data_IF_235257244755
#
_entry.id   IF_235257244755
#
_cell.length_a   1.000
_cell.length_b   1.000
_cell.length_c   1.000
_cell.angle_alpha   90.00
_cell.angle_beta   90.00
_cell.angle_gamma   90.00
#
_symmetry.space_group_name_H-M   'P 1'
#
loop_
_entity.id
_entity.type
_entity.pdbx_description
1 polymer ?
#
# COMPACT_ATOMS: atom_id res chain seq x y z
N UNK A 1 -41.54 -9.06 -4.47
CA UNK A 1 -40.34 -9.06 -4.66
C UNK A 1 -40.10 -7.15 -4.53
N UNK A 2 -39.62 -7.41 -3.20
CA UNK A 2 -39.65 -5.88 -2.50
C UNK A 2 -38.30 -5.13 -3.06
N UNK A 3 -38.31 -3.59 -3.63
CA UNK A 3 -37.70 -2.96 -4.21
C UNK A 3 -36.91 -2.41 -3.06
N UNK A 4 -36.15 -2.82 -1.98
CA UNK A 4 -35.32 -2.50 -0.86
C UNK A 4 -33.83 -1.83 -1.54
N UNK A 5 -33.83 -1.45 -2.89
CA UNK A 5 -32.88 -0.58 -3.33
C UNK A 5 -33.33 0.44 -3.56
N UNK A 6 -32.04 1.24 -2.78
CA UNK A 6 -31.90 2.67 -3.32
C UNK A 6 -31.85 3.61 -1.84
N UNK A 7 -32.12 3.21 -0.44
CA UNK A 7 -31.77 4.33 0.59
C UNK A 7 -30.00 4.23 0.40
N UNK A 8 -29.40 5.29 -0.53
CA UNK A 8 -27.92 5.27 0.20
C UNK A 8 -28.08 6.03 1.17
N UNK A 9 -27.36 4.82 2.41
CA UNK A 9 -26.81 5.39 3.86
C UNK A 9 -25.80 6.41 3.56
N UNK A 10 -26.15 7.59 3.75
CA UNK A 10 -25.22 8.58 4.21
C UNK A 10 -24.85 8.74 5.65
N UNK A 11 -23.79 8.30 5.72
CA UNK A 11 -23.12 8.31 7.12
C UNK A 11 -22.83 9.74 7.55
N UNK A 12 -23.13 9.90 8.66
CA UNK A 12 -23.35 10.91 9.68
C UNK A 12 -21.94 11.48 9.70
N UNK A 13 -21.79 13.13 9.76
CA UNK A 13 -20.72 13.68 9.71
C UNK A 13 -19.59 13.23 10.98
N UNK A 14 -20.53 13.06 11.74
CA UNK A 14 -19.26 12.31 13.60
C UNK A 14 -19.03 10.87 12.70
N UNK A 15 -19.65 10.32 12.67
CA UNK A 15 -19.07 8.62 12.01
C UNK A 15 -17.67 8.95 11.17
N UNK A 16 -18.13 9.35 10.08
CA UNK A 16 -16.76 10.03 9.42
C UNK A 16 -15.62 10.11 9.97
N UNK A 17 -15.32 11.33 11.03
CA UNK A 17 -14.32 11.94 11.83
C UNK A 17 -14.27 10.58 12.47
N UNK A 18 -15.03 9.95 13.49
CA UNK A 18 -14.38 8.68 13.97
C UNK A 18 -14.03 7.90 13.10
N UNK A 19 -14.17 7.24 12.21
CA UNK A 19 -13.49 6.35 11.03
C UNK A 19 -12.58 6.85 10.66
N UNK A 20 -12.63 7.82 10.24
CA UNK A 20 -10.74 8.34 9.87
C UNK A 20 -9.89 8.27 10.44
N UNK A 21 -10.26 8.54 12.01
CA UNK A 21 -9.23 8.72 13.02
C UNK A 21 -8.70 7.54 13.85
N UNK A 22 -9.98 6.65 13.95
CA UNK A 22 -9.57 4.94 14.14
C UNK A 22 -8.33 4.58 13.02
N UNK A 23 -9.16 4.51 11.74
CA UNK A 23 -8.19 4.46 10.63
C UNK A 23 -6.79 4.36 10.43
N UNK A 24 -6.48 5.84 10.84
CA UNK A 24 -5.39 6.53 11.04
C UNK A 24 -4.56 5.91 12.22
N UNK A 25 -4.88 5.89 13.18
CA UNK A 25 -4.21 5.72 14.73
C UNK A 25 -3.99 3.94 14.43
N UNK A 26 -4.75 3.42 14.11
CA UNK A 26 -4.78 2.19 14.27
C UNK A 26 -3.07 1.52 13.45
N UNK A 27 -3.25 2.19 12.56
CA UNK A 27 -2.39 1.86 11.38
C UNK A 27 -0.80 2.06 11.43
N UNK A 28 -0.55 3.23 12.55
CA UNK A 28 0.86 3.81 13.27
C UNK A 28 1.58 2.08 13.65
N UNK A 29 1.09 1.65 14.66
CA UNK A 29 1.68 0.56 15.18
C UNK A 29 2.27 -0.77 13.90
N UNK A 30 1.11 -1.26 13.30
CA UNK A 30 1.39 -2.45 12.32
C UNK A 30 2.55 -1.48 11.70
N UNK A 31 2.00 -0.14 10.77
CA UNK A 31 3.33 -0.27 9.55
C UNK A 31 4.83 0.36 10.16
N UNK A 32 5.00 0.73 11.61
CA UNK A 32 6.35 0.88 12.40
C UNK A 32 7.05 -1.09 12.32
N UNK A 33 6.19 -1.84 12.74
CA UNK A 33 6.70 -3.12 13.30
C UNK A 33 6.72 -3.79 11.81
N UNK A 34 5.90 -4.07 10.94
CA UNK A 34 6.19 -4.28 9.75
C UNK A 34 7.28 -3.67 9.03
N UNK A 35 7.31 -2.50 8.76
CA UNK A 35 8.50 -1.29 8.58
C UNK A 35 9.75 -1.65 8.92
N UNK A 36 10.14 -2.08 9.96
CA UNK A 36 11.08 -2.38 11.00
C UNK A 36 11.51 -4.22 10.55
N UNK A 37 10.45 -5.25 10.14
CA UNK A 37 10.77 -6.03 9.83
C UNK A 37 11.06 -6.62 8.16
N UNK A 38 10.24 -5.14 7.48
CA UNK A 38 10.95 -5.52 5.65
C UNK A 38 12.45 -4.84 5.69
N UNK A 39 12.66 -3.83 6.65
CA UNK A 39 14.02 -3.14 7.08
C UNK A 39 15.28 -4.21 7.12
N UNK A 40 14.84 -4.96 8.32
CA UNK A 40 15.70 -5.78 8.91
C UNK A 40 15.76 -6.82 7.64
N UNK A 41 14.75 -7.29 6.70
CA UNK A 41 14.89 -8.57 6.21
C UNK A 41 15.90 -7.85 4.78
N UNK A 42 15.48 -6.75 4.32
CA UNK A 42 16.63 -6.31 3.32
C UNK A 42 18.03 -5.96 3.66
N UNK A 43 18.14 -5.26 4.68
CA UNK A 43 19.45 -4.60 5.11
C UNK A 43 20.35 -5.88 5.48
N UNK A 44 19.88 -6.95 6.70
CA UNK A 44 20.46 -7.61 7.57
C UNK A 44 20.28 -9.07 6.46
N UNK A 45 19.88 -9.69 5.71
CA UNK A 45 19.49 -10.89 5.49
C UNK A 45 19.73 -10.66 3.95
N UNK A 46 19.34 -9.44 3.26
CA UNK A 46 19.89 -9.64 1.88
C UNK A 46 20.81 -8.78 1.51
N UNK A 47 21.47 -7.94 1.98
CA UNK A 47 22.53 -6.86 1.92
C UNK A 47 23.72 -6.91 2.90
N UNK A 48 23.85 -7.95 4.01
CA UNK A 48 24.58 -7.89 4.85
C UNK A 48 24.99 -6.64 5.65
N UNK A 49 24.17 -5.52 5.46
CA UNK A 49 24.57 -4.19 5.94
C UNK A 49 24.46 -4.34 7.67
N UNK A 50 24.39 -2.97 8.01
CA UNK A 50 23.64 -2.99 9.67
C UNK A 50 22.30 -2.03 9.49
N UNK A 51 21.50 -2.23 10.23
CA UNK A 51 20.55 -1.60 10.25
C UNK A 51 20.50 0.49 10.43
N UNK A 52 19.91 0.53 9.40
CA UNK A 52 19.71 2.42 9.37
C UNK A 52 18.40 2.69 9.93
N UNK A 53 18.16 3.61 11.01
CA UNK A 53 17.48 4.57 11.28
C UNK A 53 16.79 5.06 10.67
N UNK A 54 17.44 5.41 9.34
CA UNK A 54 17.19 6.37 8.00
C UNK A 54 15.90 4.92 7.14
N UNK A 55 16.46 4.29 6.99
CA UNK A 55 15.92 3.40 6.89
C UNK A 55 14.46 2.43 7.46
N UNK A 56 14.59 2.57 8.59
CA UNK A 56 13.25 1.81 9.30
C UNK A 56 12.61 2.62 9.29
N UNK A 57 12.93 4.12 9.27
CA UNK A 57 11.57 5.20 9.07
C UNK A 57 11.33 5.42 7.74
N UNK A 58 11.66 4.96 6.56
CA UNK A 58 11.52 5.36 5.38
C UNK A 58 9.97 3.86 5.01
N UNK A 59 10.54 2.79 5.23
CA UNK A 59 9.73 1.55 4.87
C UNK A 59 8.64 1.80 6.26
N UNK A 60 8.78 2.26 7.46
CA UNK A 60 7.41 2.07 8.04
C UNK A 60 7.02 3.86 7.80
N UNK A 61 7.24 4.89 7.49
CA UNK A 61 6.22 5.81 6.57
C UNK A 61 5.72 5.22 5.23
N UNK A 62 6.09 4.45 4.78
CA UNK A 62 5.79 3.93 3.30
C UNK A 62 4.60 2.98 3.53
N UNK A 63 4.89 2.49 4.95
CA UNK A 63 3.52 1.44 5.00
C UNK A 63 2.56 2.13 5.66
N UNK A 64 3.01 3.78 6.22
CA UNK A 64 1.91 4.06 6.97
C UNK A 64 0.79 5.34 6.19
N UNK A 65 1.71 5.77 5.13
CA UNK A 65 1.24 6.31 4.01
C UNK A 65 0.04 5.42 2.86
N UNK A 66 0.38 4.18 3.12
CA UNK A 66 -0.57 3.12 2.11
C UNK A 66 -1.89 2.93 2.99
N UNK A 67 -1.53 2.79 3.86
CA UNK A 67 -2.71 2.30 4.80
C UNK A 67 -3.52 3.76 4.89
N UNK A 68 -3.20 5.01 5.36
CA UNK A 68 -3.23 6.26 5.62
C UNK A 68 -4.23 6.66 3.83
N UNK A 69 -3.41 6.37 2.72
CA UNK A 69 -4.30 6.87 2.12
C UNK A 69 -5.61 6.29 1.22
N UNK A 70 -5.51 5.19 2.23
CA UNK A 70 -6.96 4.08 1.56
C UNK A 70 -8.21 4.35 2.78
N UNK A 71 -8.17 4.98 3.64
CA UNK A 71 -8.82 5.71 4.71
C UNK A 71 -10.07 6.26 4.53
N UNK A 72 -9.41 7.66 3.22
CA UNK A 72 -10.61 8.53 2.87
C UNK A 72 -11.36 7.87 2.22
N UNK A 73 -11.01 7.01 1.40
CA UNK A 73 -11.45 6.35 -0.21
C UNK A 73 -12.32 5.37 0.37
N UNK A 74 -12.53 4.66 1.69
CA UNK A 74 -13.72 3.81 2.46
C UNK A 74 -14.24 4.66 3.08
N UNK A 75 -14.16 5.36 3.34
CA UNK A 75 -15.08 6.99 3.94
C UNK A 75 -15.77 7.64 3.25
N UNK A 76 -15.40 7.52 1.62
CA UNK A 76 -16.24 8.11 0.65
C UNK A 76 -16.92 7.13 0.44
N UNK A 77 -16.82 5.99 -0.10
CA UNK A 77 -17.43 4.79 -0.80
C UNK A 77 -18.17 4.10 -0.03
N UNK A 78 -17.68 4.22 1.22
CA UNK A 78 -18.62 3.26 2.29
C UNK A 78 -18.72 1.69 2.41
N UNK A 79 -17.72 1.41 1.49
CA UNK A 79 -17.10 0.08 0.96
C UNK A 79 -15.93 -0.22 1.07
N UNK A 80 -14.92 -1.35 1.29
CA UNK A 80 -13.96 -2.00 1.10
C UNK A 80 -13.61 -2.29 -0.07
N UNK A 81 -12.72 -1.72 -0.64
CA UNK A 81 -12.76 -2.33 -1.81
C UNK A 81 -11.23 -2.97 -2.74
N UNK A 82 -10.77 -4.05 -2.70
CA UNK A 82 -9.98 -4.74 -3.78
C UNK A 82 -9.14 -3.79 -4.63
N UNK A 83 -9.45 -3.04 -5.38
CA UNK A 83 -9.39 -2.08 -6.16
C UNK A 83 -8.24 -0.94 -5.78
N UNK A 84 -8.67 -0.38 -4.15
CA UNK A 84 -8.29 0.81 -3.92
C UNK A 84 -6.87 0.24 -2.77
N UNK A 85 -7.20 -1.05 -2.79
CA UNK A 85 -5.67 -1.41 -2.25
C UNK A 85 -4.69 -1.90 -3.51
N UNK A 86 -4.89 -1.92 -4.63
CA UNK A 86 -4.49 -2.19 -5.95
C UNK A 86 -3.54 -0.88 -6.30
N UNK A 87 -4.86 0.13 -6.33
CA UNK A 87 -4.16 1.74 -6.70
C UNK A 87 -3.03 2.10 -5.54
N UNK A 88 -3.49 2.17 -4.49
CA UNK A 88 -2.41 2.57 -3.40
C UNK A 88 -0.99 1.80 -3.26
N UNK A 89 -1.18 0.66 -3.74
CA UNK A 89 -0.26 -0.27 -3.82
C UNK A 89 0.66 0.01 -4.91
N UNK A 90 -0.18 0.53 -6.09
CA UNK A 90 0.57 1.14 -7.44
C UNK A 90 1.27 1.89 -7.15
N UNK A 91 0.67 3.26 -6.96
CA UNK A 91 1.13 4.53 -6.68
C UNK A 91 2.13 4.35 -5.75
N UNK A 92 2.27 3.67 -4.67
CA UNK A 92 3.45 3.63 -3.74
C UNK A 92 4.69 2.93 -4.16
N UNK A 93 4.52 1.91 -4.61
CA UNK A 93 4.98 0.89 -5.79
C UNK A 93 6.53 2.43 -7.32
N UNK A 94 5.24 2.71 -7.41
CA UNK A 94 5.69 3.87 -8.38
C UNK A 94 6.81 4.84 -7.94
N UNK A 95 6.14 5.25 -7.05
CA UNK A 95 6.82 6.19 -6.06
C UNK A 95 8.13 5.91 -5.43
N UNK A 96 8.12 4.57 -4.93
CA UNK A 96 9.49 4.07 -4.15
C UNK A 96 10.62 4.03 -5.11
N UNK A 97 9.88 3.17 -6.46
CA UNK A 97 10.61 2.65 -7.50
C UNK A 97 11.58 3.96 -7.98
N UNK A 98 10.71 4.85 -8.18
CA UNK A 98 10.32 6.23 -9.03
C UNK A 98 12.40 7.01 -8.11
N UNK A 99 11.90 7.09 -6.86
CA UNK A 99 13.00 7.12 -5.78
C UNK A 99 14.06 6.84 -5.62
N UNK A 100 14.06 5.21 -6.20
CA UNK A 100 15.31 4.46 -5.68
C UNK A 100 15.21 4.14 -4.60
N UNK A 101 14.27 4.15 -3.67
CA UNK A 101 14.06 3.69 -2.18
C UNK A 101 13.56 2.54 -2.05
N UNK A 102 13.28 1.26 -3.20
CA UNK A 102 12.51 0.45 -3.31
C UNK A 102 12.74 -0.43 -4.47
N UNK A 103 13.55 -1.84 -4.25
CA UNK A 103 13.68 -2.43 -5.60
C UNK A 103 11.95 -3.13 -6.40
N UNK A 104 11.90 -3.78 -7.55
CA UNK A 104 11.13 -4.22 -7.55
C UNK A 104 11.13 -5.76 -7.80
N UNK A 105 10.28 -6.30 -6.84
CA UNK A 105 10.23 -7.86 -6.98
C UNK A 105 10.16 -8.81 -8.10
N UNK A 106 10.78 -9.90 -8.14
CA UNK A 106 10.50 -10.61 -9.55
C UNK A 106 10.61 -9.81 -10.80
N UNK A 107 11.63 -8.30 -10.73
CA UNK A 107 12.29 -8.47 -12.01
C UNK A 107 13.56 -8.07 -12.17
N UNK A 108 14.36 -8.59 -12.81
CA UNK A 108 15.82 -8.64 -12.91
C UNK A 108 16.34 -7.13 -13.39
N UNK A 109 17.35 -7.35 -13.25
CA UNK A 109 17.94 -5.32 -13.63
C UNK A 109 18.07 -5.62 -15.55
N UNK A 110 18.42 -6.91 -16.02
CA UNK A 110 18.37 -7.30 -17.40
C UNK A 110 17.46 -6.60 -18.08
N UNK A 111 15.93 -7.09 -17.42
CA UNK A 111 14.57 -6.89 -18.10
C UNK A 111 14.92 -5.31 -18.47
N UNK A 112 15.34 -4.27 -17.80
CA UNK A 112 15.44 -2.63 -18.22
C UNK A 112 16.49 -2.83 -19.32
N UNK A 113 17.73 -3.18 -19.85
CA UNK A 113 18.38 -3.43 -20.74
C UNK A 113 17.47 -3.74 -21.94
N UNK A 114 16.91 -4.62 -21.59
CA UNK A 114 16.10 -5.41 -23.04
C UNK A 114 14.84 -4.52 -23.32
N UNK A 115 14.46 -4.17 -22.14
CA UNK A 115 13.17 -3.11 -22.96
C UNK A 115 13.47 -1.39 -21.95
N UNK A 116 14.36 -0.63 -22.68
CA UNK A 116 14.65 0.60 -22.02
C UNK A 116 13.44 1.56 -22.45
N UNK A 117 12.50 1.38 -23.61
CA UNK A 117 11.05 1.83 -23.58
C UNK A 117 10.14 1.84 -22.02
N UNK A 118 10.77 1.38 -21.16
CA UNK A 118 9.65 0.78 -20.14
C UNK A 118 10.66 1.08 -18.94
N UNK A 119 9.87 2.22 -18.14
CA UNK A 119 10.32 3.10 -16.96
C UNK A 119 10.25 2.09 -15.81
N UNK A 120 11.35 1.86 -15.26
CA UNK A 120 10.90 0.87 -13.71
C UNK A 120 10.39 1.18 -13.30
N UNK A 121 9.59 2.85 -12.83
CA UNK A 121 8.54 2.88 -11.81
C UNK A 121 7.20 2.61 -12.23
N UNK A 122 7.12 2.88 -13.41
CA UNK A 122 5.76 1.93 -14.27
C UNK A 122 5.52 0.26 -13.68
N UNK A 123 6.67 -0.15 -13.68
CA UNK A 123 6.93 -1.81 -13.72
C UNK A 123 6.44 -1.71 -11.99
N UNK A 124 7.30 -0.88 -11.48
CA UNK A 124 7.08 -0.91 -9.53
C UNK A 124 5.50 -1.02 -9.54
N UNK A 125 5.20 0.15 -9.83
CA UNK A 125 3.20 0.53 -9.88
C UNK A 125 2.70 -0.87 -10.05
N UNK A 126 2.75 -1.31 -11.01
CA UNK A 126 2.17 -2.76 -11.59
C UNK A 126 2.45 -3.79 -10.54
N UNK A 127 4.00 -4.28 -10.25
CA UNK A 127 4.06 -5.48 -9.34
C UNK A 127 3.13 -5.48 -7.59
N UNK A 128 3.84 -3.96 -7.21
CA UNK A 128 3.31 -3.59 -6.26
C UNK A 128 1.67 -3.71 -6.24
N UNK A 129 1.24 -3.09 -6.88
CA UNK A 129 -0.63 -2.71 -6.89
C UNK A 129 -0.88 -4.10 -7.22
N UNK A 130 -0.25 -5.11 -7.94
CA UNK A 130 -0.83 -6.63 -7.56
C UNK A 130 -0.34 -7.14 -6.48
N UNK A 131 0.91 -6.98 -5.63
CA UNK A 131 0.93 -7.71 -4.57
C UNK A 131 -0.11 -7.19 -3.31
N UNK A 132 -0.48 -5.76 -3.50
CA UNK A 132 -0.91 -5.30 -2.89
C UNK A 132 -2.82 -5.69 -3.09
N UNK A 133 -2.78 -5.84 -3.87
CA UNK A 133 -4.28 -6.33 -4.36
C UNK A 133 -4.42 -8.10 -4.19
N UNK A 134 -3.55 -8.51 -4.30
CA UNK A 134 -3.48 -9.83 -3.79
C UNK A 134 -3.76 -9.71 -2.15
N UNK A 135 -2.78 -9.28 -1.61
CA UNK A 135 -3.25 -9.20 0.36
C UNK A 135 -4.34 -8.70 0.67
N UNK A 136 -5.11 -7.77 -0.44
CA UNK A 136 -6.10 -7.58 -0.31
C UNK A 136 -7.59 -8.54 -0.88
N UNK A 137 -7.38 -8.92 -1.35
CA UNK A 137 -7.89 -10.37 -2.00
C UNK A 137 -7.89 -11.71 -0.38
N UNK A 138 -6.61 -11.95 0.33
CA UNK A 138 -6.39 -12.46 1.24
C UNK A 138 -7.37 -12.01 2.30
N UNK A 139 -7.47 -10.93 2.78
CA UNK A 139 -7.71 -10.02 3.42
C UNK A 139 -9.47 -10.15 3.42
N UNK A 140 -10.07 -11.01 2.51
CA UNK A 140 -11.72 -11.04 2.40
C UNK A 140 -12.25 -10.11 1.07
N UNK A 141 -11.46 -8.60 1.27
CA UNK A 141 -12.03 -7.50 0.47
C UNK A 141 -12.64 -7.78 -0.75
N UNK A 142 -13.77 -7.74 -0.88
CA UNK A 142 -14.59 -7.97 -2.32
C UNK A 142 -13.86 -6.87 -3.40
N UNK A 143 -14.30 -7.14 -4.98
CA UNK A 143 -14.45 -5.74 -5.82
C UNK A 143 -15.27 -5.23 -6.04
#
# INVERSE_FOLDING_TARGET
QNNISGMAYQPSSSWRIRYLSNCLVEGIFPSMVMGGILHGIQDVAMSGGRPSLRGWGAYSAFLYIYRSTMCPMEAIQGRESLLHNAFAGGILGYAGVQRGMVGIPFVDSSFFYRYPQVPPAVVGGVVYGGIAMAFGSFSGKRI
#
